data_IF_320682321230
#
_entry.id   IF_320682321230
#
_cell.length_a   1.000
_cell.length_b   1.000
_cell.length_c   1.000
_cell.angle_alpha   90.00
_cell.angle_beta   90.00
_cell.angle_gamma   90.00
#
_symmetry.space_group_name_H-M   'P 1'
#
loop_
_entity.id
_entity.type
_entity.pdbx_description
1 polymer ?
#
# COMPACT_ATOMS: atom_id res chain seq x y z
N UNK A 1 -30.08 -7.88 14.76
CA UNK A 1 -30.28 -7.42 13.50
C UNK A 1 -29.30 -8.28 12.80
N UNK A 2 -29.50 -9.70 11.94
CA UNK A 2 -28.86 -10.04 11.16
C UNK A 2 -28.20 -9.21 9.99
N UNK A 3 -27.08 -8.63 10.24
CA UNK A 3 -26.41 -7.88 9.09
C UNK A 3 -26.27 -8.93 7.62
N UNK A 4 -27.25 -8.95 6.63
CA UNK A 4 -26.90 -9.74 5.57
C UNK A 4 -25.71 -8.88 5.13
N UNK A 5 -25.07 -9.90 4.47
CA UNK A 5 -23.60 -9.49 3.63
C UNK A 5 -24.11 -10.17 2.26
N UNK A 6 -24.10 -8.95 1.47
CA UNK A 6 -24.42 -9.42 -0.02
C UNK A 6 -23.17 -8.14 -0.67
N UNK A 7 -22.44 -8.42 -2.13
CA UNK A 7 -21.57 -7.95 -2.71
C UNK A 7 -22.76 -6.90 -3.74
N UNK A 8 -21.12 -6.25 -4.83
CA UNK A 8 -22.25 -5.57 -5.51
C UNK A 8 -22.29 -6.18 -6.41
N UNK A 9 -22.03 -7.83 -6.81
CA UNK A 9 -22.21 -8.24 -8.18
C UNK A 9 -23.13 -9.11 -7.61
N UNK A 10 -23.88 -9.08 -6.80
CA UNK A 10 -25.22 -10.09 -6.43
C UNK A 10 -26.40 -8.78 -6.24
N UNK A 11 -26.25 -7.50 -6.26
CA UNK A 11 -26.70 -6.42 -6.89
C UNK A 11 -26.92 -6.25 -8.42
N UNK A 12 -25.59 -6.25 -9.28
CA UNK A 12 -25.88 -6.38 -10.56
C UNK A 12 -26.63 -7.04 -10.92
N UNK A 13 -26.69 -8.70 -10.14
CA UNK A 13 -27.18 -9.67 -10.98
C UNK A 13 -28.75 -9.86 -10.56
N UNK A 14 -29.08 -8.69 -9.45
CA UNK A 14 -30.69 -8.60 -8.76
C UNK A 14 -30.69 -7.72 -9.86
N UNK A 15 -30.54 -6.69 -10.45
CA UNK A 15 -30.84 -5.81 -11.60
C UNK A 15 -30.90 -6.52 -12.54
N UNK A 16 -30.52 -7.48 -13.47
CA UNK A 16 -30.54 -8.29 -14.32
C UNK A 16 -31.89 -9.09 -14.41
N UNK A 17 -31.72 -10.01 -13.46
CA UNK A 17 -32.94 -10.53 -13.02
C UNK A 17 -34.34 -9.92 -13.02
N UNK A 18 -34.50 -8.96 -12.93
CA UNK A 18 -35.71 -8.27 -13.11
C UNK A 18 -35.46 -7.17 -14.49
N UNK A 19 -34.62 -7.11 -15.05
CA UNK A 19 -34.55 -6.87 -16.49
C UNK A 19 -34.58 -7.13 -17.66
N UNK A 20 -33.88 -8.35 -17.40
CA UNK A 20 -33.76 -9.58 -18.83
C UNK A 20 -34.28 -10.74 -18.63
N UNK A 21 -34.23 -10.89 -17.13
CA UNK A 21 -35.42 -11.99 -16.87
C UNK A 21 -36.67 -12.21 -16.31
N UNK A 22 -37.07 -10.90 -16.47
CA UNK A 22 -38.23 -10.97 -16.00
C UNK A 22 -38.89 -10.95 -14.51
N UNK A 23 -37.80 -11.32 -13.56
CA UNK A 23 -38.59 -11.95 -12.25
C UNK A 23 -39.29 -10.13 -11.49
N UNK A 24 -39.83 -10.28 -10.47
CA UNK A 24 -40.25 -9.66 -10.15
C UNK A 24 -38.87 -8.76 -8.59
N UNK A 25 -39.16 -7.60 -8.15
CA UNK A 25 -38.11 -7.07 -7.35
C UNK A 25 -37.82 -8.04 -6.64
N UNK A 26 -39.11 -8.71 -6.01
CA UNK A 26 -39.35 -9.44 -4.55
C UNK A 26 -38.49 -11.02 -4.83
N UNK A 27 -39.10 -11.24 -5.74
CA UNK A 27 -38.03 -12.42 -6.21
C UNK A 27 -36.26 -12.35 -6.70
N UNK A 28 -36.32 -11.21 -7.58
CA UNK A 28 -34.26 -11.58 -7.19
C UNK A 28 -33.90 -10.72 -6.03
N UNK A 29 -34.76 -10.39 -5.16
CA UNK A 29 -34.19 -9.83 -3.79
C UNK A 29 -34.04 -11.01 -2.89
N UNK A 30 -35.06 -11.91 -3.12
CA UNK A 30 -35.04 -13.43 -2.05
C UNK A 30 -33.96 -14.64 -2.86
N UNK A 31 -33.75 -14.37 -4.30
CA UNK A 31 -33.11 -15.32 -4.95
C UNK A 31 -31.69 -14.73 -4.23
N UNK A 32 -31.20 -12.99 -4.67
CA UNK A 32 -30.01 -12.71 -4.52
C UNK A 32 -29.47 -12.54 -2.77
N UNK A 33 -30.50 -12.20 -1.72
CA UNK A 33 -29.99 -11.96 -0.74
C UNK A 33 -29.91 -10.42 -0.42
N UNK A 34 -30.37 -9.61 -1.46
CA UNK A 34 -29.98 -8.35 -1.28
C UNK A 34 -31.41 -7.90 -1.08
N UNK A 35 -31.40 -6.64 0.06
CA UNK A 35 -32.44 -5.95 0.26
C UNK A 35 -33.79 -5.24 -0.72
N UNK A 36 -34.96 -5.32 -1.05
CA UNK A 36 -35.43 -4.57 -1.96
C UNK A 36 -35.41 -2.90 -2.04
N UNK A 37 -35.20 -2.21 -1.07
CA UNK A 37 -34.36 -1.23 -0.76
C UNK A 37 -33.35 -0.54 -1.23
N UNK A 38 -32.24 -1.75 -1.76
CA UNK A 38 -31.08 -1.52 -2.74
C UNK A 38 -31.13 -1.71 -4.17
N UNK A 39 -31.89 -2.84 -4.18
CA UNK A 39 -32.48 -2.57 -5.43
C UNK A 39 -33.45 -1.87 -6.04
N UNK A 40 -34.40 -1.09 -5.33
CA UNK A 40 -35.19 -0.04 -5.82
C UNK A 40 -34.30 1.05 -5.88
N UNK A 41 -33.71 1.30 -5.16
CA UNK A 41 -32.27 2.58 -5.23
C UNK A 41 -31.57 2.72 -6.25
N UNK A 42 -31.25 1.34 -7.05
CA UNK A 42 -30.46 1.04 -8.17
C UNK A 42 -31.40 1.17 -9.77
N UNK A 43 -32.37 0.61 -9.27
CA UNK A 43 -33.42 1.34 -10.59
C UNK A 43 -33.13 2.42 -10.84
N UNK A 44 -33.71 3.12 -9.64
CA UNK A 44 -33.78 4.77 -10.13
C UNK A 44 -32.88 5.52 -10.34
N UNK A 45 -31.34 4.74 -10.35
CA UNK A 45 -30.37 5.22 -10.91
C UNK A 45 -29.21 5.99 -10.04
N UNK A 46 -29.26 5.53 -8.68
CA UNK A 46 -28.49 5.90 -7.38
C UNK A 46 -27.65 5.26 -7.69
N UNK A 47 -25.99 5.74 -7.95
CA UNK A 47 -24.72 5.15 -7.51
C UNK A 47 -24.74 4.27 -6.86
N UNK A 48 -23.56 2.72 -6.95
CA UNK A 48 -23.14 3.07 -5.59
C UNK A 48 -22.51 3.32 -4.88
N UNK A 49 -22.35 3.24 -3.34
CA UNK A 49 -21.57 3.65 -2.32
C UNK A 49 -20.04 4.08 -3.11
N UNK A 50 -19.69 2.90 -3.94
CA UNK A 50 -18.00 3.05 -4.23
C UNK A 50 -18.44 3.67 -5.14
N UNK A 51 -19.07 3.82 -6.55
CA UNK A 51 -19.16 4.81 -7.13
C UNK A 51 -19.40 6.33 -6.60
N UNK A 52 -20.81 6.59 -5.80
CA UNK A 52 -20.47 7.92 -5.31
C UNK A 52 -19.65 8.28 -4.68
N UNK A 53 -18.30 7.63 -4.14
CA UNK A 53 -16.82 8.22 -3.39
C UNK A 53 -16.22 8.63 -4.75
N UNK A 54 -16.50 8.40 -6.00
CA UNK A 54 -15.41 8.68 -6.85
C UNK A 54 -15.15 10.39 -7.26
N UNK A 55 -16.21 10.66 -6.87
CA UNK A 55 -16.38 12.42 -7.18
C UNK A 55 -15.21 13.47 -6.46
N UNK A 56 -15.56 12.62 -4.85
CA UNK A 56 -14.94 13.57 -3.86
C UNK A 56 -13.17 12.54 -3.53
N UNK A 57 -13.38 11.84 -4.61
CA UNK A 57 -11.20 11.85 -4.78
C UNK A 57 -10.81 12.89 -5.20
N UNK A 58 -9.69 13.75 -4.56
CA UNK A 58 -9.24 15.04 -5.25
C UNK A 58 -8.46 14.43 -6.65
N UNK A 59 -7.81 13.52 -6.45
CA UNK A 59 -6.92 12.86 -7.00
C UNK A 59 -7.97 11.72 -8.55
N UNK A 60 -7.55 12.36 -9.10
CA UNK A 60 -8.40 10.89 -10.37
C UNK A 60 -7.92 9.56 -10.49
N UNK A 61 -8.55 8.71 -10.69
CA UNK A 61 -7.95 6.89 -10.74
C UNK A 61 -6.84 7.16 -11.79
N UNK A 62 -6.94 7.54 -12.52
CA UNK A 62 -5.83 7.52 -13.78
C UNK A 62 -4.53 8.32 -12.87
N UNK A 63 -4.85 9.65 -12.49
CA UNK A 63 -3.53 10.10 -11.74
C UNK A 63 -3.10 9.05 -10.86
N UNK A 64 -3.91 8.74 -10.02
CA UNK A 64 -3.55 7.54 -8.73
C UNK A 64 -3.01 6.52 -9.51
N UNK A 65 -3.47 5.73 -10.75
CA UNK A 65 -2.42 4.56 -11.58
C UNK A 65 -1.21 4.91 -11.78
N UNK A 66 -1.14 6.30 -12.27
CA UNK A 66 0.44 6.63 -12.62
C UNK A 66 0.94 6.98 -11.29
N UNK A 67 0.63 7.11 -10.49
CA UNK A 67 1.12 7.53 -9.11
C UNK A 67 1.71 6.30 -8.49
N UNK A 68 0.78 5.48 -8.61
CA UNK A 68 1.39 3.74 -8.47
C UNK A 68 2.62 3.17 -9.06
N UNK A 69 2.28 3.20 -10.49
CA UNK A 69 3.46 3.09 -11.08
C UNK A 69 5.00 3.26 -10.75
N UNK A 70 4.84 4.74 -10.79
CA UNK A 70 6.18 5.97 -10.28
C UNK A 70 6.47 5.01 -9.06
N UNK A 71 5.54 5.19 -8.10
CA UNK A 71 5.75 4.52 -6.63
C UNK A 71 6.73 3.28 -6.66
N UNK A 72 6.24 2.20 -8.08
CA UNK A 72 7.02 0.82 -7.81
C UNK A 72 8.11 0.97 -8.54
N UNK A 73 8.11 2.03 -9.59
CA UNK A 73 9.74 2.56 -10.23
C UNK A 73 10.54 2.87 -9.16
N UNK A 74 10.25 3.78 -8.38
CA UNK A 74 11.31 4.31 -7.55
C UNK A 74 11.35 3.27 -6.74
N UNK A 75 11.06 2.00 -6.47
CA UNK A 75 11.07 1.10 -5.38
C UNK A 75 12.55 0.21 -5.90
N UNK A 76 11.53 -0.02 -7.64
CA UNK A 76 12.78 -1.15 -8.29
C UNK A 76 14.53 0.01 -8.73
N UNK A 77 14.56 0.94 -8.05
CA UNK A 77 15.94 1.77 -7.45
C UNK A 77 16.65 1.74 -6.85
N UNK A 78 16.14 1.12 -5.71
CA UNK A 78 16.20 1.13 -4.26
C UNK A 78 15.68 2.11 -3.58
N UNK A 79 14.63 3.08 -3.86
CA UNK A 79 14.48 4.15 -3.04
C UNK A 79 12.98 3.97 -2.73
N UNK A 80 13.30 4.01 -1.18
CA UNK A 80 11.93 3.49 -0.29
C UNK A 80 10.94 4.59 0.25
N UNK A 81 9.69 5.53 -0.18
CA UNK A 81 9.32 7.06 -0.01
C UNK A 81 9.21 6.63 1.10
N UNK A 82 8.93 7.42 2.06
CA UNK A 82 8.19 7.70 2.96
C UNK A 82 6.80 8.50 3.15
N UNK A 83 5.47 7.96 3.88
CA UNK A 83 4.76 8.87 3.81
C UNK A 83 4.42 10.26 3.70
N UNK A 84 5.43 10.62 4.79
CA UNK A 84 5.59 12.29 4.36
C UNK A 84 5.45 12.55 3.19
N UNK A 85 6.46 12.17 2.59
CA UNK A 85 7.42 12.02 1.17
C UNK A 85 6.08 11.81 -0.20
N UNK A 86 5.34 10.94 -0.18
CA UNK A 86 4.49 10.82 -1.09
C UNK A 86 3.31 11.61 -0.86
N UNK A 87 3.35 12.40 0.39
CA UNK A 87 2.01 13.67 0.69
C UNK A 87 2.89 14.23 0.21
N UNK A 88 3.83 14.99 0.60
CA UNK A 88 4.31 16.26 -0.24
C UNK A 88 4.42 16.29 -2.14
N UNK A 89 4.81 15.47 -2.58
CA UNK A 89 4.71 15.24 -3.87
C UNK A 89 3.27 15.25 -4.36
N UNK A 90 2.37 14.84 -3.68
CA UNK A 90 0.87 14.78 -4.29
C UNK A 90 0.10 15.97 -4.14
N UNK A 91 0.78 16.42 -2.62
CA UNK A 91 0.57 17.79 -2.59
C UNK A 91 0.97 18.81 -3.51
N UNK A 92 2.38 18.59 -4.10
CA UNK A 92 2.65 19.20 -4.81
C UNK A 92 2.42 19.45 -6.29
N UNK A 93 1.90 18.32 -6.60
CA UNK A 93 1.48 17.94 -8.13
C UNK A 93 -0.23 18.65 -7.71
N UNK A 94 -0.92 18.55 -6.80
CA UNK A 94 -2.11 19.29 -7.01
C UNK A 94 -2.08 20.79 -6.74
N UNK A 95 -1.35 21.41 -6.13
CA UNK A 95 -0.61 22.82 -6.46
C UNK A 95 -0.24 23.37 -7.59
N UNK A 96 0.38 22.43 -8.14
CA UNK A 96 0.35 22.70 -10.05
C UNK A 96 -0.74 23.00 -10.90
N UNK A 97 -1.68 21.96 -10.38
CA UNK A 97 -3.47 22.14 -10.80
C UNK A 97 -4.18 22.84 -10.28
N UNK A 98 -3.67 23.76 -9.51
CA UNK A 98 -4.40 25.22 -9.29
C UNK A 98 -5.62 24.76 -7.63
N UNK A 99 -5.30 23.39 -7.24
CA UNK A 99 -5.48 23.01 -5.92
C UNK A 99 -4.55 22.95 -4.98
N UNK A 100 -4.92 24.17 -4.31
CA UNK A 100 -3.64 24.70 -2.62
C UNK A 100 -4.78 23.91 -1.71
N UNK A 101 -5.41 23.74 -1.65
CA UNK A 101 -5.97 22.44 -0.32
C UNK A 101 -5.44 21.48 0.21
N UNK A 102 -4.63 21.40 1.58
CA UNK A 102 -4.46 20.38 2.59
C UNK A 102 -4.94 18.89 2.24
N UNK A 103 -3.82 17.84 2.09
CA UNK A 103 -4.81 16.47 2.01
C UNK A 103 -5.27 16.33 3.68
N UNK A 104 -6.33 15.57 3.04
CA UNK A 104 -6.81 15.21 4.66
C UNK A 104 -5.75 14.14 5.20
N UNK A 105 -5.61 14.01 6.76
CA UNK A 105 -4.92 13.24 7.89
C UNK A 105 -4.59 11.89 7.20
N UNK A 106 -5.65 11.29 7.03
CA UNK A 106 -5.58 9.79 7.02
C UNK A 106 -5.06 9.47 4.96
N UNK A 107 -5.03 10.57 4.18
CA UNK A 107 -5.14 10.53 2.94
C UNK A 107 -3.86 9.21 2.66
N UNK A 108 -2.75 9.39 2.99
CA UNK A 108 -1.82 8.29 2.31
C UNK A 108 -2.10 7.19 3.19
N UNK A 109 -2.59 6.69 3.80
CA UNK A 109 -2.92 5.40 4.50
C UNK A 109 -4.44 4.98 4.05
N UNK A 110 -4.78 5.83 2.78
CA UNK A 110 -6.38 5.42 2.66
C UNK A 110 -5.93 5.00 1.00
N UNK A 111 -4.84 5.41 0.30
CA UNK A 111 -4.07 5.51 -0.34
C UNK A 111 -3.91 4.10 -0.64
N UNK A 112 -2.59 4.00 -0.25
CA UNK A 112 -2.18 2.44 0.41
C UNK A 112 -3.11 1.19 0.25
N UNK A 113 -4.34 1.77 0.99
CA UNK A 113 -4.85 0.70 1.31
C UNK A 113 -5.80 0.32 0.26
N UNK A 114 -5.76 1.31 -0.41
CA UNK A 114 -6.96 1.34 -2.01
C UNK A 114 -5.95 0.62 -2.73
N UNK A 115 -4.71 0.57 -2.87
CA UNK A 115 -3.92 0.05 -3.84
C UNK A 115 -3.19 -1.63 -2.97
N UNK A 116 -3.81 -2.37 -3.32
CA UNK A 116 -2.84 -3.56 -2.59
C UNK A 116 -1.68 -4.11 -3.48
N UNK A 117 -1.10 -3.23 -3.77
CA UNK A 117 0.32 -3.60 -4.19
C UNK A 117 1.61 -2.79 -3.83
N UNK A 118 0.67 -1.79 -3.06
CA UNK A 118 1.86 -1.08 -2.39
C UNK A 118 1.08 -1.76 -0.48
N UNK A 119 2.24 -1.54 0.20
CA UNK A 119 2.30 -2.06 1.36
C UNK A 119 2.95 -0.68 2.48
N UNK A 120 2.76 -0.39 3.44
CA UNK A 120 4.24 -0.35 4.60
C UNK A 120 4.80 -0.85 5.14
N UNK A 121 6.46 -0.74 4.80
CA UNK A 121 7.24 -1.63 5.72
C UNK A 121 7.77 -0.44 6.60
N UNK A 122 7.67 -1.17 8.11
CA UNK A 122 8.72 -0.56 9.22
C UNK A 122 9.68 -0.46 8.88
N UNK A 123 10.51 -0.05 8.75
CA UNK A 123 12.27 0.08 8.09
C UNK A 123 12.95 0.56 9.61
N UNK A 124 13.75 -0.15 10.49
CA UNK A 124 14.02 -0.16 12.02
C UNK A 124 15.28 1.46 11.32
N UNK A 125 15.40 2.54 11.40
CA UNK A 125 16.57 3.35 11.20
C UNK A 125 18.30 2.79 11.58
N UNK A 126 19.13 2.75 10.18
CA UNK A 126 20.18 2.08 10.43
C UNK A 126 21.35 3.63 10.29
N UNK A 127 21.98 3.40 11.34
CA UNK A 127 22.98 4.61 11.06
C UNK A 127 23.71 5.00 9.97
N UNK A 128 23.70 5.97 9.58
CA UNK A 128 24.37 6.55 7.95
C UNK A 128 25.61 5.86 7.79
N UNK A 129 26.40 5.80 8.80
CA UNK A 129 27.85 5.30 9.39
C UNK A 129 28.09 4.28 8.52
N UNK A 130 26.87 3.35 8.79
CA UNK A 130 27.15 1.75 8.43
C UNK A 130 26.39 1.63 6.75
N UNK A 131 25.87 2.41 6.65
CA UNK A 131 25.10 2.43 5.07
C UNK A 131 26.68 3.05 4.31
N UNK A 132 26.99 4.37 4.77
CA UNK A 132 28.58 4.51 3.94
C UNK A 132 29.09 3.50 3.66
N UNK A 133 29.60 3.16 5.09
CA UNK A 133 30.69 2.27 5.08
C UNK A 133 30.49 0.73 3.81
N UNK A 134 29.29 0.35 3.89
CA UNK A 134 29.05 -0.82 3.08
C UNK A 134 28.98 -0.89 1.17
N UNK A 135 30.40 -0.40 1.24
CA UNK A 135 30.31 -0.16 -0.29
C UNK A 135 30.73 -1.25 -0.87
N UNK A 136 30.73 -1.70 -2.17
CA UNK A 136 30.95 -2.95 -2.88
C UNK A 136 32.81 -3.31 -2.42
N UNK A 137 33.66 -2.33 -2.98
CA UNK A 137 35.34 -2.56 -2.22
C UNK A 137 35.38 -2.22 -1.10
N UNK A 138 34.69 -2.14 -0.08
CA UNK A 138 34.75 -2.76 1.41
C UNK A 138 34.69 -4.38 1.92
N UNK A 139 32.87 -4.47 0.99
CA UNK A 139 32.95 -5.85 0.94
C UNK A 139 33.71 -6.52 0.79
N UNK A 140 34.30 -6.28 -0.85
CA UNK A 140 34.96 -7.14 -1.65
C UNK A 140 36.24 -7.89 -0.65
N UNK A 141 37.17 -6.21 -0.03
CA UNK A 141 38.44 -6.84 0.46
C UNK A 141 38.17 -7.31 1.95
N UNK A 142 36.81 -7.62 2.32
CA UNK A 142 36.58 -8.44 3.67
C UNK A 142 36.59 -9.65 3.07
N UNK A 143 35.99 -9.85 2.41
CA UNK A 143 35.82 -11.52 1.60
C UNK A 143 37.06 -11.89 0.91
N UNK A 144 37.57 -11.58 0.37
CA UNK A 144 39.08 -11.43 -0.30
C UNK A 144 40.39 -11.93 0.91
N UNK A 145 40.39 -10.90 1.88
CA UNK A 145 40.95 -11.24 3.11
C UNK A 145 40.35 -12.71 4.00
N UNK A 146 39.38 -12.48 4.25
CA UNK A 146 38.56 -14.11 4.96
C UNK A 146 38.94 -15.23 4.04
N UNK A 147 38.48 -14.98 2.48
CA UNK A 147 38.61 -16.41 2.07
C UNK A 147 40.29 -16.63 1.75
N UNK A 148 41.34 -16.23 1.12
CA UNK A 148 42.49 -16.27 0.88
C UNK A 148 43.39 -16.48 2.11
N UNK A 149 43.29 -15.11 3.16
CA UNK A 149 44.05 -15.80 4.33
C UNK A 149 43.85 -16.60 5.68
N UNK A 150 42.12 -16.37 5.74
CA UNK A 150 41.55 -16.95 6.91
C UNK A 150 40.69 -18.57 6.28
N UNK A 151 40.64 -19.04 5.15
CA UNK A 151 39.81 -19.43 4.64
C UNK A 151 39.87 -20.94 5.78
N UNK A 152 41.05 -21.69 5.72
CA UNK A 152 41.37 -22.40 6.87
C UNK A 152 40.91 -22.46 8.26
N UNK A 153 40.05 -21.39 8.56
CA UNK A 153 39.22 -21.18 9.93
C UNK A 153 38.07 -21.89 9.21
N UNK A 154 37.35 -22.94 9.83
CA UNK A 154 35.99 -22.98 9.76
C UNK A 154 34.97 -22.65 10.50
N UNK A 155 33.64 -22.45 9.37
CA UNK A 155 32.65 -21.60 9.80
C UNK A 155 31.82 -21.74 11.43
N UNK A 156 32.08 -22.92 11.75
CA UNK A 156 32.21 -23.39 13.14
C UNK A 156 32.83 -22.84 14.44
N UNK A 157 33.91 -22.43 14.46
CA UNK A 157 35.12 -21.72 14.58
C UNK A 157 34.93 -20.44 14.74
N UNK A 158 34.13 -19.97 13.91
CA UNK A 158 34.23 -18.67 13.77
C UNK A 158 32.93 -17.68 14.34
N UNK A 159 33.26 -16.44 15.50
CA UNK A 159 32.55 -15.91 16.45
C UNK A 159 32.19 -14.80 16.11
N UNK A 160 31.30 -14.02 15.95
CA UNK A 160 31.19 -12.75 16.02
C UNK A 160 31.63 -12.22 17.46
N UNK A 161 31.93 -10.60 17.51
CA UNK A 161 32.14 -10.37 18.91
C UNK A 161 31.88 -8.93 18.32
N UNK A 162 30.81 -8.08 18.50
CA UNK A 162 30.12 -6.77 18.31
C UNK A 162 29.83 -6.57 20.32
N UNK A 163 29.67 -4.87 20.21
CA UNK A 163 29.83 -4.37 21.54
C UNK A 163 27.95 -4.01 21.51
N UNK A 164 27.26 -4.75 22.25
CA UNK A 164 26.25 -4.56 22.40
C UNK A 164 25.75 -3.53 23.58
N UNK A 165 25.82 -2.37 23.09
CA UNK A 165 25.06 -1.28 24.28
C UNK A 165 23.94 -1.58 25.10
N UNK A 166 24.03 -1.83 26.41
CA UNK A 166 23.06 -1.83 27.32
C UNK A 166 22.42 -0.59 27.08
N UNK A 167 21.22 0.18 26.65
CA UNK A 167 21.01 1.77 26.84
C UNK A 167 19.56 1.57 27.65
N UNK A 168 19.52 1.46 28.91
CA UNK A 168 18.14 2.16 29.93
C UNK A 168 17.89 3.51 29.65
N UNK A 169 16.74 3.50 28.44
CA UNK A 169 15.59 4.77 28.42
C UNK A 169 16.21 5.37 27.14
N UNK A 170 15.59 5.09 26.39
CA UNK A 170 15.35 6.19 24.89
C UNK A 170 14.64 5.34 23.81
N UNK A 171 13.08 6.04 23.86
CA UNK A 171 11.83 6.01 23.36
C UNK A 171 12.45 5.33 21.77
N UNK A 172 12.40 4.54 20.80
CA UNK A 172 12.59 4.29 19.23
C UNK A 172 11.51 5.21 18.39
N UNK A 173 11.95 6.05 17.86
CA UNK A 173 11.11 6.88 16.74
C UNK A 173 11.34 6.17 15.56
N UNK A 174 10.32 5.39 15.22
CA UNK A 174 11.01 4.30 14.14
C UNK A 174 9.91 5.40 12.69
N UNK A 175 10.98 5.25 11.68
CA UNK A 175 10.20 5.67 10.41
C UNK A 175 9.69 5.21 9.62
N UNK A 176 8.24 5.27 9.25
CA UNK A 176 7.76 3.92 8.31
C UNK A 176 7.91 4.58 6.57
N UNK A 177 8.27 3.39 6.15
CA UNK A 177 8.61 3.80 5.01
C UNK A 177 7.62 2.95 3.76
N UNK A 178 6.92 3.53 2.91
CA UNK A 178 5.94 2.75 1.78
C UNK A 178 7.24 1.92 1.07
N UNK A 179 6.87 0.87 1.02
CA UNK A 179 7.32 -0.47 -0.28
C UNK A 179 6.10 -0.98 -0.72
N UNK A 180 6.74 -0.93 -2.14
CA UNK A 180 5.49 -2.11 -2.87
C UNK A 180 5.87 -3.34 -2.71
N UNK A 181 4.94 -4.20 -3.33
CA UNK A 181 5.41 -5.75 -3.12
C UNK A 181 4.85 -6.31 -4.16
N UNK A 182 5.87 -6.36 -4.91
CA UNK A 182 5.52 -7.33 -5.89
C UNK A 182 5.40 -8.86 -5.72
N UNK A 183 3.88 -9.15 -5.85
CA UNK A 183 4.06 -10.94 -5.35
C UNK A 183 5.01 -11.48 -6.30
N UNK A 184 5.84 -11.90 -5.89
CA UNK A 184 6.60 -13.08 -6.61
C UNK A 184 5.76 -14.32 -6.49
N UNK A 185 4.89 -15.34 -7.09
CA UNK A 185 4.83 -16.47 -6.98
C UNK A 185 5.86 -17.18 -7.65
#
# INVERSE_FOLDING_TARGET
>A
MVRRVYTEDDVAEAILDITDRGLSPTEAAQKRGVPRSTIYRRLSGQASRKESTHPHQRISTSQEDRLVRWLLRQESLGYALTHSQLRSCVEALLRQQGDNKPLGKHWTTRFVKRHSKLSTKLEKRQEASRFNGFTPKAVNWYFDIRENEYGWIKPENTVNVDEGGIMAGFGNSSTSSLRAFIGRN
#
